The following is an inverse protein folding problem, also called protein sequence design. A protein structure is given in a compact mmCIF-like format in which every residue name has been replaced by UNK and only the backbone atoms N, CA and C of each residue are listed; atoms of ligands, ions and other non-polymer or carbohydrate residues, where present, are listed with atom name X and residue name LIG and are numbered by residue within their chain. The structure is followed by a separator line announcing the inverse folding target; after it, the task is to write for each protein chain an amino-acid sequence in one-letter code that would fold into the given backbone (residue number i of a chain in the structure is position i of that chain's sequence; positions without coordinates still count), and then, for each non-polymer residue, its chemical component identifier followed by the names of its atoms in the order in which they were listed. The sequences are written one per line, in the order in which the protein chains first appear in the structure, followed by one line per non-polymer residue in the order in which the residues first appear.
data_IF_872476760721
#
_entry.id   IF_872476760721
#
_cell.length_a   1.000
_cell.length_b   1.000
_cell.length_c   1.000
_cell.angle_alpha   90.00
_cell.angle_beta   90.00
_cell.angle_gamma   90.00
#
_symmetry.space_group_name_H-M   'P 1'
#
loop_
_entity.id
_entity.type
_entity.pdbx_description
1 polymer ?
#
# COMPACT_ATOMS: atom_id res chain seq x y z
N UNK A 1 18.78 15.52 7.44
CA UNK A 1 18.35 14.13 6.34
C UNK A 1 17.21 13.41 5.93
N UNK A 2 16.82 13.51 4.91
CA UNK A 2 15.50 13.13 4.88
C UNK A 2 15.14 11.55 4.09
N UNK A 3 16.29 10.64 4.21
CA UNK A 3 16.42 9.75 4.49
C UNK A 3 17.79 8.46 4.69
N UNK A 4 17.24 7.79 5.69
CA UNK A 4 18.69 7.28 6.21
C UNK A 4 19.48 5.99 5.58
N UNK A 5 20.14 6.35 4.68
CA UNK A 5 20.89 5.23 3.91
C UNK A 5 21.95 4.21 4.79
N UNK A 6 22.38 5.22 5.59
CA UNK A 6 23.72 4.78 6.68
C UNK A 6 23.30 4.64 8.25
N UNK A 7 23.06 3.93 8.75
CA UNK A 7 22.85 3.71 10.41
C UNK A 7 23.74 4.28 11.25
N UNK A 8 24.82 4.79 10.73
CA UNK A 8 25.95 5.15 11.26
C UNK A 8 26.02 7.40 11.38
N UNK A 9 24.70 7.20 10.89
CA UNK A 9 24.12 8.51 11.22
C UNK A 9 23.74 9.05 12.58
N UNK A 10 23.28 7.86 13.15
CA UNK A 10 22.13 7.63 14.37
C UNK A 10 23.84 7.77 15.42
N UNK A 11 25.08 7.20 15.08
CA UNK A 11 25.62 6.66 16.18
C UNK A 11 26.36 8.81 16.44
N UNK A 12 26.36 9.28 15.38
CA UNK A 12 27.07 11.00 16.18
C UNK A 12 25.84 11.47 16.17
N UNK A 13 24.56 11.61 15.82
CA UNK A 13 23.61 12.31 16.11
C UNK A 13 23.27 11.68 17.95
N UNK A 14 23.63 10.64 18.49
CA UNK A 14 23.53 10.11 19.74
C UNK A 14 25.10 10.15 20.80
N UNK A 15 25.85 10.44 20.12
CA UNK A 15 26.87 10.83 20.39
C UNK A 15 27.35 12.50 20.76
N UNK A 16 27.30 12.93 19.54
CA UNK A 16 27.88 14.33 19.43
C UNK A 16 26.95 15.60 19.51
N UNK A 17 25.43 15.00 20.00
CA UNK A 17 24.53 16.44 20.10
C UNK A 17 23.84 16.05 21.22
N UNK A 18 24.37 16.89 22.30
CA UNK A 18 24.00 16.74 23.44
C UNK A 18 22.47 17.27 23.87
N UNK A 19 22.06 18.12 23.23
CA UNK A 19 20.39 18.47 23.34
C UNK A 19 19.95 18.30 22.62
N UNK A 20 19.09 17.32 22.12
CA UNK A 20 18.28 16.52 20.73
C UNK A 20 16.76 16.30 21.27
N UNK A 21 16.00 15.95 20.64
CA UNK A 21 15.17 15.05 20.63
C UNK A 21 15.10 14.32 19.15
N UNK A 22 14.94 13.03 18.68
CA UNK A 22 14.95 12.40 17.52
C UNK A 22 13.63 11.61 17.47
N UNK A 23 12.96 12.16 16.47
CA UNK A 23 11.68 11.24 16.01
C UNK A 23 12.11 10.65 14.82
N UNK A 24 11.77 9.38 14.47
CA UNK A 24 12.19 8.54 14.06
C UNK A 24 10.67 7.92 13.14
N UNK A 25 10.52 8.01 12.08
CA UNK A 25 9.52 7.05 11.00
C UNK A 25 9.54 5.97 10.22
N UNK A 26 9.41 5.03 10.76
CA UNK A 26 9.85 3.52 10.25
C UNK A 26 8.59 3.14 9.88
N UNK A 27 8.79 2.21 8.45
CA UNK A 27 7.79 1.69 7.91
C UNK A 27 7.85 0.04 8.05
N UNK A 28 8.99 -0.05 8.80
CA UNK A 28 9.72 -1.82 9.27
C UNK A 28 10.11 -1.65 10.25
N UNK A 29 9.31 -2.38 11.41
CA UNK A 29 9.22 -2.59 12.74
C UNK A 29 10.53 -3.31 12.89
N UNK A 30 11.23 -4.76 12.78
CA UNK A 30 12.30 -5.16 12.25
C UNK A 30 13.47 -4.10 12.12
N UNK A 31 13.06 -3.00 12.10
CA UNK A 31 14.40 -1.56 11.68
C UNK A 31 15.17 -1.69 13.16
N UNK A 32 14.78 -1.83 13.94
CA UNK A 32 15.14 -1.40 15.14
C UNK A 32 16.08 -2.91 15.78
N UNK A 33 15.48 -3.59 15.25
CA UNK A 33 16.38 -4.71 15.55
C UNK A 33 17.41 -5.06 14.45
N UNK A 34 17.75 -4.70 13.50
CA UNK A 34 18.56 -4.43 12.83
C UNK A 34 19.93 -3.39 12.82
N UNK A 35 19.59 -2.29 14.09
CA UNK A 35 20.38 -1.76 14.71
C UNK A 35 21.75 -2.59 15.26
N UNK A 36 22.95 -1.95 15.06
CA UNK A 36 23.86 -2.73 15.88
C UNK A 36 23.84 -2.34 17.16
N UNK A 37 24.30 -3.45 18.10
CA UNK A 37 23.95 -3.15 19.54
C UNK A 37 24.21 -2.01 20.55
N UNK A 38 25.71 -1.44 19.71
CA UNK A 38 25.80 -0.11 21.03
C UNK A 38 24.47 1.13 20.76
N UNK A 39 24.29 1.14 19.20
CA UNK A 39 22.96 2.49 18.69
C UNK A 39 21.54 1.94 19.80
N UNK A 40 21.68 0.78 19.18
CA UNK A 40 19.94 0.21 20.34
C UNK A 40 20.25 0.79 21.58
N UNK A 41 21.16 -0.06 22.25
CA UNK A 41 21.46 0.46 23.71
C UNK A 41 21.39 1.68 24.34
N UNK A 42 21.86 2.11 23.20
CA UNK A 42 21.69 3.93 23.83
C UNK A 42 20.77 5.27 23.27
N UNK A 43 20.12 4.51 22.09
CA UNK A 43 19.23 5.32 21.18
C UNK A 43 17.74 4.96 22.28
N UNK A 44 17.47 3.64 22.95
CA UNK A 44 16.10 3.33 23.86
C UNK A 44 14.74 3.57 23.82
N UNK A 45 14.76 3.94 22.47
CA UNK A 45 13.25 4.66 22.02
C UNK A 45 11.56 4.05 22.22
N UNK A 46 11.16 5.31 22.54
CA UNK A 46 9.56 4.73 22.77
C UNK A 46 9.16 4.47 21.64
N UNK A 47 8.25 3.33 21.67
CA UNK A 47 7.98 2.87 20.31
C UNK A 47 6.11 3.10 19.86
N UNK A 48 5.71 4.34 19.48
CA UNK A 48 4.50 4.82 19.31
C UNK A 48 4.04 3.74 17.39
N UNK A 49 3.30 2.82 18.08
CA UNK A 49 2.87 2.19 16.84
C UNK A 49 1.56 2.79 15.61
N UNK A 50 1.28 3.23 14.91
CA UNK A 50 0.25 3.64 13.91
C UNK A 50 -0.56 2.93 13.03
N UNK A 51 -1.64 2.29 13.30
CA UNK A 51 -2.11 1.51 12.86
C UNK A 51 -2.81 2.08 11.69
N UNK A 52 -3.74 1.23 10.84
CA UNK A 52 -4.42 1.33 9.52
C UNK A 52 -5.18 2.01 10.01
N UNK A 53 -5.47 3.37 9.07
CA UNK A 53 -7.25 3.84 9.90
C UNK A 53 -8.25 2.69 9.50
N UNK A 54 -9.44 2.55 10.59
CA UNK A 54 -10.67 1.86 9.94
C UNK A 54 -11.71 2.58 9.19
N UNK A 55 -11.99 1.70 9.00
CA UNK A 55 -13.08 2.08 7.38
C UNK A 55 -13.82 3.75 8.35
N UNK A 56 -14.27 3.97 9.70
CA UNK A 56 -14.59 5.17 10.27
C UNK A 56 -13.78 6.35 10.19
N UNK A 57 -12.78 6.00 10.67
CA UNK A 57 -11.57 6.77 10.48
C UNK A 57 -11.26 7.04 8.84
N UNK A 58 -11.07 6.25 7.90
CA UNK A 58 -10.93 6.75 6.69
C UNK A 58 -12.12 7.80 6.32
N UNK A 59 -13.05 7.27 6.57
CA UNK A 59 -14.55 7.97 6.13
C UNK A 59 -14.17 9.56 6.92
N UNK A 60 -13.99 9.72 7.82
CA UNK A 60 -13.90 10.95 9.04
C UNK A 60 -12.83 12.08 8.05
N UNK A 61 -11.45 11.36 7.81
CA UNK A 61 -10.78 12.00 7.15
C UNK A 61 -11.31 12.34 6.31
N UNK A 62 -11.75 12.08 5.51
CA UNK A 62 -12.19 12.52 3.92
C UNK A 62 -12.78 13.24 4.16
N UNK A 63 -13.82 12.89 4.86
CA UNK A 63 -15.20 14.41 5.26
C UNK A 63 -15.01 15.50 5.38
N UNK A 64 -13.99 15.31 6.17
CA UNK A 64 -12.96 16.30 6.60
C UNK A 64 -12.01 17.32 5.67
N UNK A 65 -11.65 16.41 4.51
CA UNK A 65 -10.91 16.66 3.45
C UNK A 65 -11.78 17.66 2.35
N UNK A 66 -13.49 16.70 2.39
CA UNK A 66 -14.29 17.75 1.49
C UNK A 66 -14.84 18.59 2.16
N UNK A 67 -15.32 19.05 3.37
CA UNK A 67 -15.11 20.13 4.02
C UNK A 67 -14.32 21.15 3.55
N UNK A 68 -13.09 21.19 3.37
CA UNK A 68 -12.27 21.86 3.12
C UNK A 68 -11.66 22.34 2.13
N UNK A 69 -11.72 21.25 0.98
CA UNK A 69 -12.20 21.68 -0.13
C UNK A 69 -12.99 22.32 -1.40
N UNK A 70 -14.17 21.78 -0.89
CA UNK A 70 -15.65 22.08 -1.87
C UNK A 70 -16.52 22.47 -0.67
N UNK A 71 -17.65 23.39 -1.97
CA UNK A 71 -18.11 24.12 -1.50
C UNK A 71 -19.27 23.55 -0.34
N UNK A 72 -20.11 23.56 0.71
CA UNK A 72 -21.28 22.97 1.25
C UNK A 72 -21.90 22.56 0.39
N UNK A 73 -22.49 21.45 0.90
CA UNK A 73 -23.24 20.43 0.04
C UNK A 73 -22.79 20.31 -1.32
N UNK A 74 -21.78 20.09 -2.01
CA UNK A 74 -21.44 20.71 -3.59
C UNK A 74 -20.83 19.07 -3.63
N UNK A 75 -20.92 18.11 -2.37
CA UNK A 75 -20.45 16.72 -2.05
C UNK A 75 -21.58 15.78 -1.74
N UNK A 76 -21.96 14.72 -2.65
CA UNK A 76 -23.04 14.10 -2.27
C UNK A 76 -22.63 12.86 -1.31
N UNK A 77 -23.21 12.66 -0.30
CA UNK A 77 -23.08 11.67 0.85
C UNK A 77 -22.72 10.10 0.56
N UNK A 78 -23.52 9.71 -0.57
CA UNK A 78 -22.97 8.68 -1.51
C UNK A 78 -22.01 8.44 -2.06
N UNK A 79 -21.57 9.67 -2.67
CA UNK A 79 -20.20 9.65 -3.31
C UNK A 79 -18.86 10.10 -2.25
N UNK A 80 -19.28 10.13 -0.90
CA UNK A 80 -18.32 10.29 -0.32
C UNK A 80 -18.14 9.04 0.47
N UNK A 81 -18.92 7.95 0.71
CA UNK A 81 -18.97 6.86 0.84
C UNK A 81 -18.43 5.87 -0.15
N UNK A 82 -18.57 6.13 -1.23
CA UNK A 82 -17.92 5.20 -2.04
C UNK A 82 -16.46 5.18 -2.53
N UNK A 83 -16.01 6.43 -2.18
CA UNK A 83 -14.50 7.05 -2.20
C UNK A 83 -14.04 6.61 -0.82
N UNK A 84 -14.52 6.62 0.18
CA UNK A 84 -14.26 6.15 1.62
C UNK A 84 -14.07 4.75 1.73
N UNK A 85 -15.02 3.66 1.20
CA UNK A 85 -14.82 2.29 1.05
C UNK A 85 -13.60 1.80 0.48
N UNK A 86 -13.63 2.64 -0.83
CA UNK A 86 -12.19 1.93 -2.00
C UNK A 86 -11.50 2.60 -1.35
N UNK A 87 -10.75 3.78 -0.57
CA UNK A 87 -9.49 3.75 -0.20
C UNK A 87 -9.37 2.98 1.23
N UNK A 88 -10.86 2.58 1.83
CA UNK A 88 -10.69 1.75 3.01
C UNK A 88 -10.10 0.36 2.39
N UNK A 89 -10.43 -0.33 1.51
CA UNK A 89 -10.34 -1.34 0.89
C UNK A 89 -9.04 -1.42 0.78
N UNK A 90 -8.17 -0.92 -0.37
CA UNK A 90 -7.11 -0.39 -0.38
C UNK A 90 -6.52 -0.09 0.75
N UNK A 91 -6.22 0.32 1.93
CA UNK A 91 -5.72 0.79 3.05
C UNK A 91 -4.74 1.94 2.46
N UNK A 92 -5.08 2.90 1.46
CA UNK A 92 -4.39 3.86 1.91
C UNK A 92 -5.08 5.20 1.48
N UNK A 93 -5.46 6.00 2.60
CA UNK A 93 -5.84 7.08 2.78
C UNK A 93 -5.56 8.02 1.55
N UNK A 94 -4.47 8.58 0.72
CA UNK A 94 -3.83 8.93 -0.49
C UNK A 94 -4.92 9.05 -1.28
N UNK A 95 -4.79 7.65 -1.58
CA UNK A 95 -6.04 6.91 -2.81
C UNK A 95 -7.31 7.83 -2.77
N UNK A 96 -7.95 8.00 -1.64
CA UNK A 96 -9.34 8.72 -1.07
C UNK A 96 -9.03 10.20 -1.60
N UNK A 97 -8.04 10.75 -1.26
CA UNK A 97 -7.87 12.19 -1.87
C UNK A 97 -7.87 12.34 -3.02
N UNK A 98 -6.98 11.16 -3.28
CA UNK A 98 -6.55 11.44 -4.75
C UNK A 98 -8.33 11.41 -5.43
N UNK A 99 -8.79 10.29 -5.38
CA UNK A 99 -10.42 10.40 -5.81
C UNK A 99 -11.49 11.06 -5.74
N UNK A 100 -10.95 12.51 -4.20
CA UNK A 100 -12.17 13.45 -4.51
C UNK A 100 -11.63 14.35 -5.00
N UNK A 101 -10.36 14.38 -5.49
CA UNK A 101 -9.93 15.70 -6.52
C UNK A 101 -10.51 14.90 -8.20
N UNK A 102 -10.44 14.04 -8.23
CA UNK A 102 -10.70 13.78 -9.75
C UNK A 102 -12.13 13.78 -9.81
N UNK A 103 -12.78 12.81 -9.09
CA UNK A 103 -14.18 13.65 -9.07
C UNK A 103 -14.91 14.92 -8.94
N UNK A 104 -14.21 15.81 -8.24
CA UNK A 104 -14.45 17.36 -8.25
C UNK A 104 -14.15 17.37 -9.81
N UNK A 105 -13.07 17.38 -10.35
CA UNK A 105 -12.61 17.44 -11.68
C UNK A 105 -13.33 17.07 -12.57
N UNK A 106 -14.24 16.10 -12.67
CA UNK A 106 -14.84 15.13 -13.49
C UNK A 106 -16.76 15.59 -13.27
N UNK A 107 -16.72 16.27 -12.56
CA UNK A 107 -18.24 17.03 -12.04
C UNK A 107 -18.18 18.44 -12.48
N UNK A 108 -16.96 19.02 -12.77
CA UNK A 108 -16.45 20.54 -13.12
C UNK A 108 -16.71 20.02 -14.80
N UNK A 109 -16.08 19.25 -15.20
CA UNK A 109 -15.88 19.25 -16.57
C UNK A 109 -17.07 18.70 -17.53
N UNK A 110 -17.98 18.08 -16.45
CA UNK A 110 -19.80 17.93 -16.69
C UNK A 110 -20.19 19.34 -16.47
N UNK A 111 -20.03 20.17 -16.11
CA UNK A 111 -20.54 21.29 -15.24
C UNK A 111 -22.15 21.44 -14.68
N UNK A 112 -21.36 20.12 -13.45
CA UNK A 112 -22.41 19.62 -12.47
C UNK A 112 -21.88 21.02 -11.32
N UNK A 113 -23.12 21.39 -10.68
CA UNK A 113 -22.66 21.88 -9.19
C UNK A 113 -22.93 21.31 -8.26
N UNK A 114 -22.53 20.02 -8.33
CA UNK A 114 -22.60 18.96 -7.29
C UNK A 114 -21.58 17.62 -7.97
N UNK A 115 -20.62 17.54 -7.01
CA UNK A 115 -20.05 15.83 -7.21
C UNK A 115 -21.00 14.54 -6.55
N UNK A 116 -21.50 13.94 -7.72
CA UNK A 116 -22.83 12.61 -7.25
C UNK A 116 -21.71 11.59 -7.56
N UNK A 117 -22.69 10.56 -7.30
CA UNK A 117 -21.94 8.85 -7.04
C UNK A 117 -21.32 8.98 -8.54
N UNK A 118 -22.14 8.88 -9.63
CA UNK A 118 -21.67 8.59 -10.91
C UNK A 118 -19.96 9.08 -10.86
N UNK A 119 -19.89 10.16 -10.44
CA UNK A 119 -18.09 11.04 -10.85
C UNK A 119 -17.40 10.41 -10.17
N UNK A 120 -17.58 9.87 -9.07
CA UNK A 120 -16.67 9.14 -8.53
C UNK A 120 -16.23 7.58 -9.17
N UNK A 121 -17.32 7.14 -9.16
CA UNK A 121 -17.87 6.01 -10.00
C UNK A 121 -16.64 6.10 -11.26
N UNK A 122 -17.00 6.98 -11.88
CA UNK A 122 -15.86 7.58 -13.51
C UNK A 122 -14.57 7.86 -12.85
N UNK A 123 -14.28 8.27 -11.88
CA UNK A 123 -13.11 8.37 -11.23
C UNK A 123 -12.34 7.25 -10.88
N UNK A 124 -13.10 6.08 -9.90
CA UNK A 124 -12.73 5.21 -9.57
C UNK A 124 -11.92 4.17 -11.27
N UNK A 125 -12.69 4.39 -12.27
CA UNK A 125 -12.78 3.21 -13.62
C UNK A 125 -11.15 3.88 -13.83
N UNK A 126 -10.97 5.40 -14.09
CA UNK A 126 -9.73 5.59 -14.54
C UNK A 126 -8.38 5.43 -13.83
N UNK A 127 -8.85 4.72 -12.53
CA UNK A 127 -7.62 4.24 -11.53
C UNK A 127 -7.21 2.84 -11.72
N UNK A 128 -8.18 1.95 -12.63
CA UNK A 128 -7.94 0.73 -13.14
C UNK A 128 -6.76 0.96 -14.44
N UNK A 129 -6.63 2.08 -14.71
CA UNK A 129 -5.36 2.32 -15.80
C UNK A 129 -4.13 2.86 -15.15
N UNK A 130 -4.83 3.46 -14.21
CA UNK A 130 -3.50 3.72 -13.24
C UNK A 130 -2.92 2.90 -12.77
N UNK A 131 -2.18 2.18 -13.56
CA UNK A 131 -0.84 1.22 -12.77
C UNK A 131 -0.26 1.82 -11.94
N UNK A 132 -0.07 0.71 -11.05
CA UNK A 132 0.64 1.46 -9.72
C UNK A 132 2.38 1.85 -10.07
N UNK A 133 2.58 3.05 -10.07
CA UNK A 133 3.76 3.81 -10.15
C UNK A 133 4.79 3.18 -10.06
N UNK A 134 4.85 2.05 -8.81
CA UNK A 134 5.96 1.11 -8.65
C UNK A 134 6.16 -0.10 -9.30
N UNK A 135 5.45 -0.89 -10.42
CA UNK A 135 5.15 -1.74 -10.52
C UNK A 135 6.22 -1.67 -12.00
N UNK A 136 7.03 -2.37 -12.22
CA UNK A 136 7.78 -2.42 -13.27
C UNK A 136 6.95 -2.99 -14.67
N UNK A 137 6.99 -2.92 -15.80
CA UNK A 137 6.34 -3.93 -16.37
C UNK A 137 6.59 -5.57 -16.28
N UNK A 138 7.48 -5.97 -16.04
CA UNK A 138 8.06 -7.39 -15.39
C UNK A 138 6.81 -8.16 -14.26
N UNK A 139 6.44 -6.83 -13.36
CA UNK A 139 5.65 -7.61 -12.62
C UNK A 139 4.46 -7.61 -12.98
N UNK A 140 3.69 -6.75 -13.80
CA UNK A 140 2.46 -6.76 -14.55
C UNK A 140 2.40 -8.17 -15.36
N UNK A 141 3.37 -8.71 -15.50
CA UNK A 141 3.49 -10.05 -16.28
C UNK A 141 3.38 -10.88 -15.38
N UNK A 142 4.02 -11.11 -14.56
CA UNK A 142 3.80 -11.79 -12.96
C UNK A 142 2.69 -11.95 -12.57
N UNK A 143 2.12 -10.83 -12.14
CA UNK A 143 0.53 -10.66 -11.42
C UNK A 143 -0.55 -11.33 -12.48
N UNK A 144 -0.45 -11.17 -13.98
CA UNK A 144 -1.56 -11.87 -15.23
C UNK A 144 -1.04 -13.15 -14.98
N UNK A 145 0.17 -13.51 -14.75
CA UNK A 145 0.29 -15.04 -14.64
C UNK A 145 -0.30 -15.52 -13.43
N UNK A 146 -0.18 -15.41 -11.97
CA UNK A 146 -0.07 -15.75 -11.06
C UNK A 146 -2.18 -15.35 -11.11
N UNK A 147 -3.37 -14.55 -11.65
CA UNK A 147 -4.30 -14.51 -11.69
C UNK A 147 -4.78 -15.94 -12.66
N UNK A 148 -3.66 -16.20 -14.39
CA UNK A 148 -4.48 -17.50 -14.29
C UNK A 148 -3.77 -18.41 -13.64
N UNK A 149 -3.18 -18.62 -12.53
CA UNK A 149 -2.84 -19.84 -11.60
C UNK A 149 -2.54 -19.59 -10.42
N UNK A 150 -4.04 -19.87 -9.97
CA UNK A 150 -4.21 -19.01 -8.55
C UNK A 150 -3.67 -20.48 -7.35
N UNK A 151 -3.45 -20.25 -6.32
CA UNK A 151 -2.86 -21.21 -5.17
C UNK A 151 -1.45 -22.12 -5.57
N UNK A 152 -0.41 -21.52 -6.43
CA UNK A 152 0.38 -22.34 -6.67
C UNK A 152 1.60 -22.01 -5.60
N UNK A 153 2.44 -23.20 -5.16
CA UNK A 153 3.84 -22.67 -4.78
C UNK A 153 4.66 -21.62 -5.59
N UNK A 154 5.53 -21.67 -5.00
CA UNK A 154 6.39 -20.45 -5.20
C UNK A 154 7.46 -21.13 -6.15
N UNK A 155 8.10 -22.26 -6.21
CA UNK A 155 8.88 -22.86 -6.98
C UNK A 155 8.43 -22.85 -8.34
N UNK A 156 7.32 -23.90 -8.12
CA UNK A 156 6.62 -24.19 -9.62
C UNK A 156 5.82 -23.05 -10.34
N UNK A 157 5.55 -21.89 -9.60
CA UNK A 157 5.18 -21.09 -10.33
C UNK A 157 6.24 -20.02 -11.03
N UNK A 158 7.98 -20.32 -10.48
CA UNK A 158 8.78 -19.31 -11.06
C UNK A 158 9.09 -20.76 -12.27
N UNK A 159 9.39 -21.99 -12.02
CA UNK A 159 9.20 -23.17 -13.12
C UNK A 159 8.30 -22.43 -14.69
N UNK A 160 7.23 -22.43 -14.12
CA UNK A 160 5.99 -22.27 -14.87
C UNK A 160 6.01 -20.85 -15.78
N UNK A 161 6.61 -19.86 -15.18
CA UNK A 161 6.60 -18.30 -15.72
C UNK A 161 7.64 -18.21 -16.52
N UNK A 162 9.08 -18.62 -16.05
CA UNK A 162 10.10 -18.44 -17.09
C UNK A 162 11.40 -19.16 -16.02
N UNK A 163 12.09 -20.03 -16.49
CA UNK A 163 12.97 -20.26 -15.33
C UNK A 163 14.66 -19.58 -16.10
N UNK A 164 14.76 -18.68 -17.46
CA UNK A 164 15.71 -17.97 -17.28
C UNK A 164 15.81 -16.24 -16.35
N UNK A 165 14.81 -16.43 -15.60
CA UNK A 165 15.21 -15.32 -14.48
C UNK A 165 15.49 -16.08 -13.18
N UNK A 166 16.73 -15.41 -12.48
CA UNK A 166 16.83 -15.80 -11.58
C UNK A 166 15.91 -16.28 -10.41
N UNK A 167 15.74 -17.07 -9.46
CA UNK A 167 14.57 -17.37 -8.51
C UNK A 167 14.89 -16.18 -7.59
N UNK A 168 15.77 -15.79 -7.25
CA UNK A 168 16.35 -14.72 -6.48
C UNK A 168 15.36 -13.19 -6.85
N UNK A 169 15.53 -13.08 -7.86
CA UNK A 169 14.65 -11.99 -9.20
C UNK A 169 13.03 -11.95 -8.84
N UNK A 170 13.26 -13.41 -9.49
CA UNK A 170 11.38 -13.98 -9.34
C UNK A 170 10.77 -13.64 -7.71
N UNK A 171 11.56 -13.57 -6.94
CA UNK A 171 11.34 -13.79 -5.29
C UNK A 171 10.80 -12.23 -5.06
N UNK A 172 12.01 -11.39 -5.31
CA UNK A 172 12.07 -9.89 -5.30
C UNK A 172 10.86 -9.00 -6.16
N UNK A 173 10.10 -9.83 -7.40
CA UNK A 173 8.90 -9.25 -7.71
C UNK A 173 7.85 -9.38 -7.22
N UNK A 174 8.15 -11.14 -6.21
CA UNK A 174 6.68 -11.67 -5.52
C UNK A 174 6.69 -10.49 -4.12
N UNK A 175 7.90 -10.46 -3.78
CA UNK A 175 7.76 -9.35 -2.24
C UNK A 175 6.89 -7.60 -2.86
N UNK A 176 8.13 -7.49 -3.59
CA UNK A 176 6.76 -6.19 -4.58
C UNK A 176 5.44 -6.22 -4.63
N UNK A 177 5.15 -7.89 -5.36
CA UNK A 177 3.40 -7.56 -5.53
C UNK A 177 2.57 -8.19 -4.23
N UNK A 178 3.38 -8.51 -3.18
CA UNK A 178 2.83 -8.66 -1.75
C UNK A 178 2.91 -7.01 -1.20
N UNK A 179 3.75 -6.33 -1.38
CA UNK A 179 3.86 -5.21 -1.06
C UNK A 179 2.97 -3.91 -1.52
N UNK A 180 2.63 -3.98 -2.39
CA UNK A 180 1.63 -3.65 -3.52
C UNK A 180 0.31 -3.85 -3.47
N UNK A 181 -0.56 -5.05 -1.88
CA UNK A 181 -1.47 -5.71 -1.62
C UNK A 181 -1.75 -6.82 -2.50
N UNK A 182 -1.25 -6.89 -4.16
CA UNK A 182 -1.68 -7.72 -5.18
C UNK A 182 -1.83 -9.19 -4.47
N UNK A 183 -0.86 -9.72 -3.60
CA UNK A 183 -1.01 -11.27 -3.56
C UNK A 183 -0.59 -11.35 -2.01
N UNK A 184 -0.57 -12.28 -1.55
CA UNK A 184 -0.68 -12.87 -0.39
C UNK A 184 0.64 -14.00 -0.27
N UNK A 185 1.82 -14.32 0.33
CA UNK A 185 2.47 -15.20 0.87
C UNK A 185 2.46 -15.73 1.81
N UNK A 186 2.19 -17.13 1.94
CA UNK A 186 1.23 -18.13 2.97
C UNK A 186 2.52 -19.08 2.88
N UNK A 187 3.26 -19.01 4.49
CA UNK A 187 4.13 -20.06 4.32
C UNK A 187 3.20 -21.34 5.06
N UNK A 188 3.34 -22.77 4.46
CA UNK A 188 2.53 -23.97 5.05
C UNK A 188 3.95 -24.50 5.26
N UNK A 189 4.24 -25.18 6.58
CA UNK A 189 4.73 -26.55 7.22
C UNK A 189 4.71 -27.58 6.40
N UNK A 190 5.26 -28.49 5.63
CA UNK A 190 4.70 -29.26 5.14
C UNK A 190 5.74 -30.58 5.24
N UNK A 191 5.50 -31.09 6.63
CA UNK A 191 6.42 -31.83 7.29
C UNK A 191 8.29 -32.09 7.44
N UNK A 192 8.38 -33.27 7.05
CA UNK A 192 9.57 -33.78 7.03
C UNK A 192 10.48 -32.64 5.81
N UNK A 193 9.64 -32.17 4.37
CA UNK A 193 10.34 -31.61 3.27
C UNK A 193 10.04 -29.99 3.23
N UNK A 194 10.97 -29.31 4.24
CA UNK A 194 10.57 -27.64 3.93
C UNK A 194 10.10 -26.49 3.83
N UNK A 195 10.43 -25.33 4.25
CA UNK A 195 9.26 -24.24 4.02
C UNK A 195 8.54 -24.15 2.49
N UNK A 196 7.82 -24.01 2.41
CA UNK A 196 6.87 -23.74 1.59
C UNK A 196 6.00 -22.82 1.06
N UNK A 197 6.08 -21.54 0.34
CA UNK A 197 5.45 -20.46 0.50
C UNK A 197 4.90 -20.61 -0.99
N UNK A 198 3.03 -20.66 -0.45
CA UNK A 198 2.07 -20.42 -0.92
C UNK A 198 1.59 -19.20 -1.89
N UNK A 199 1.74 -19.25 -3.07
CA UNK A 199 0.82 -17.55 -3.79
C UNK A 199 -0.74 -17.36 -3.93
N UNK A 200 -0.97 -17.14 -2.84
CA UNK A 200 -2.64 -16.53 -3.59
C UNK A 200 -3.06 -15.28 -3.73
N UNK A 201 -3.43 -15.52 -5.26
CA UNK A 201 -4.17 -14.12 -5.25
C UNK A 201 -5.29 -13.27 -3.73
N UNK A 202 -4.92 -12.12 -3.44
CA UNK A 202 -6.14 -11.32 -2.85
C UNK A 202 -6.87 -10.95 -3.89
N UNK A 203 -7.96 -11.70 -3.97
CA UNK A 203 -9.24 -11.85 -4.28
C UNK A 203 -9.01 -10.19 -4.56
N UNK A 204 -9.36 -9.67 -5.96
CA UNK A 204 -10.24 -8.47 -6.66
C UNK A 204 -11.56 -8.69 -5.80
N UNK A 205 -12.24 -8.53 -4.82
CA UNK A 205 -13.29 -8.69 -5.23
C UNK A 205 -14.15 -7.71 -6.77
N UNK A 206 -14.26 -8.86 -7.17
CA UNK A 206 -14.49 -8.00 -8.45
C UNK A 206 -15.67 -6.38 -8.63
N UNK A 207 -15.13 -5.99 -9.06
CA UNK A 207 -16.06 -4.59 -8.94
C UNK A 207 -17.30 -4.52 -9.60
N UNK A 208 -18.00 -6.22 -9.83
CA UNK A 208 -19.26 -5.96 -10.71
C UNK A 208 -20.05 -6.84 -10.57
N UNK A 209 -19.55 -8.25 -8.96
CA UNK A 209 -20.17 -8.51 -8.43
C UNK A 209 -20.89 -7.45 -6.87
N UNK A 210 -21.47 -6.97 -6.45
CA UNK A 210 -22.15 -6.37 -5.38
C UNK A 210 -23.04 -5.09 -6.48
#
# INVERSE_FOLDING_TARGET
VDKIDNPNILYNLIEDVYRKTIIMIVNDKTWLIKLDSRIRSRLLPEVLEFNAYNEKETLGILKKRTEFAFIPNSFSKEALELISKKAYDVGDIRLGIYLLKESGLIAEGESSKKVLEKHSLKAVEKIKDFKIKDLKDEDNSLLDFIKKNPNLNSSKLHEMFNTDVSYKTFRRQLERLEKANMISLEQKSEGIHGKVTIVKLREEKSLGSF
#
